data_IF_301166757574
#
_entry.id   IF_301166757574
#
_cell.length_a   1.000
_cell.length_b   1.000
_cell.length_c   1.000
_cell.angle_alpha   90.00
_cell.angle_beta   90.00
_cell.angle_gamma   90.00
#
_symmetry.space_group_name_H-M   'P 1'
#
loop_
_entity.id
_entity.type
_entity.pdbx_description
1 polymer ?
#
# COMPACT_ATOMS: atom_id res chain seq x y z
N UNK A 1 -14.38 -4.42 -20.99
CA UNK A 1 -15.31 -4.85 -19.66
C UNK A 1 -13.69 -5.04 -18.48
N UNK A 2 -14.02 -4.19 -17.84
CA UNK A 2 -12.90 -4.31 -16.87
C UNK A 2 -13.23 -5.28 -15.90
N UNK A 3 -12.75 -6.05 -15.73
CA UNK A 3 -13.18 -7.31 -14.98
C UNK A 3 -12.58 -6.90 -13.50
N UNK A 4 -13.13 -6.65 -12.25
CA UNK A 4 -12.49 -6.25 -11.07
C UNK A 4 -13.34 -7.25 -10.58
N UNK A 5 -12.28 -8.58 -10.77
CA UNK A 5 -12.14 -9.73 -10.16
C UNK A 5 -11.82 -9.71 -9.08
N UNK A 6 -13.19 -9.87 -7.85
CA UNK A 6 -12.85 -9.34 -6.40
C UNK A 6 -11.03 -9.40 -6.18
N UNK A 7 -11.44 -8.20 -5.60
CA UNK A 7 -10.15 -7.64 -4.90
C UNK A 7 -9.90 -8.47 -3.10
N UNK A 8 -8.63 -9.66 -3.41
CA UNK A 8 -8.69 -9.52 -2.07
C UNK A 8 -7.49 -9.44 -1.50
N UNK A 9 -6.74 -9.93 -0.34
CA UNK A 9 -5.72 -9.59 0.63
C UNK A 9 -4.34 -10.68 0.02
N UNK A 10 -3.43 -9.88 -0.20
CA UNK A 10 -2.47 -10.96 -0.88
C UNK A 10 -2.21 -10.92 -2.15
N UNK A 11 -3.08 -10.69 -2.79
CA UNK A 11 -3.29 -11.00 -4.76
C UNK A 11 -1.77 -10.46 -5.26
N UNK A 12 -1.63 -10.25 -6.91
CA UNK A 12 -0.55 -9.92 -7.06
C UNK A 12 -0.83 -8.29 -7.29
N UNK A 13 -0.10 -7.22 -7.59
CA UNK A 13 -0.06 -6.41 -7.31
C UNK A 13 -0.61 -5.61 -9.10
N UNK A 14 0.04 -6.25 -9.61
CA UNK A 14 -0.12 -6.15 -11.07
C UNK A 14 -1.68 -6.39 -11.46
N UNK A 15 -1.99 -7.10 -10.74
CA UNK A 15 -3.53 -7.46 -11.11
C UNK A 15 -4.29 -6.27 -10.65
N UNK A 16 -4.14 -5.21 -9.73
CA UNK A 16 -4.63 -4.44 -9.20
C UNK A 16 -4.43 -3.12 -10.60
N UNK A 17 -5.67 -3.43 -11.57
CA UNK A 17 -5.50 -2.54 -13.08
C UNK A 17 -6.48 -1.09 -12.45
N UNK A 18 -6.03 -0.15 -13.17
CA UNK A 18 -6.51 1.19 -13.03
C UNK A 18 -6.05 1.77 -11.46
N UNK A 19 -5.11 1.69 -11.21
CA UNK A 19 -4.43 1.95 -9.80
C UNK A 19 -3.38 2.95 -9.30
N UNK A 20 -3.15 3.90 -9.35
CA UNK A 20 -2.30 5.06 -8.94
C UNK A 20 -1.61 4.52 -7.31
N UNK A 21 -0.12 4.16 -7.81
CA UNK A 21 0.62 3.41 -6.54
C UNK A 21 1.47 5.27 -5.78
N UNK A 22 1.70 5.26 -5.41
CA UNK A 22 2.17 6.48 -4.32
C UNK A 22 3.44 5.80 -3.57
N UNK A 23 4.30 6.56 -3.27
CA UNK A 23 5.53 6.67 -2.26
C UNK A 23 5.59 7.94 -1.37
N UNK A 24 5.92 7.60 -0.47
CA UNK A 24 6.73 8.82 0.50
C UNK A 24 7.83 9.40 -0.18
N UNK A 25 7.15 10.97 0.26
CA UNK A 25 8.43 11.52 -0.51
C UNK A 25 9.71 11.90 -0.04
N UNK A 26 9.69 11.37 1.40
CA UNK A 26 10.59 10.96 1.97
C UNK A 26 11.74 9.69 1.28
N UNK A 27 10.87 8.80 0.39
CA UNK A 27 11.96 7.64 -0.17
C UNK A 27 12.86 8.03 -1.12
N UNK A 28 13.74 7.60 -1.10
CA UNK A 28 15.16 8.26 -2.24
C UNK A 28 14.53 7.22 -3.58
N UNK A 29 15.54 7.39 -4.26
CA UNK A 29 15.11 6.66 -5.52
C UNK A 29 15.64 5.34 -5.94
N UNK A 30 15.99 4.59 -4.77
CA UNK A 30 16.93 3.43 -4.80
C UNK A 30 15.87 1.92 -4.67
N UNK A 31 14.59 2.62 -4.40
CA UNK A 31 13.49 1.88 -5.01
C UNK A 31 12.86 0.98 -2.95
N UNK A 32 13.61 1.60 -1.96
CA UNK A 32 13.14 0.42 -0.59
C UNK A 32 12.10 1.32 -0.11
N UNK A 33 10.92 1.47 -0.95
CA UNK A 33 9.71 2.54 -0.53
C UNK A 33 8.54 1.25 -0.07
N UNK A 34 7.71 1.87 0.94
CA UNK A 34 6.70 1.30 0.93
C UNK A 34 5.32 1.99 0.17
N UNK A 35 4.73 1.57 -1.22
CA UNK A 35 3.67 2.63 -2.18
C UNK A 35 2.09 1.79 -1.46
N UNK A 36 1.54 2.63 -1.72
CA UNK A 36 0.23 2.44 -1.35
C UNK A 36 -0.66 3.50 -2.81
N UNK A 37 -1.89 2.66 -2.95
CA UNK A 37 -3.03 3.15 -3.73
C UNK A 37 -4.68 2.71 -3.46
N UNK A 38 -5.37 3.73 -3.94
CA UNK A 38 -6.96 3.75 -3.25
C UNK A 38 -7.67 2.53 -4.49
N UNK A 39 -8.13 1.93 -3.62
CA UNK A 39 -9.11 0.80 -4.72
C UNK A 39 -10.34 1.91 -5.22
N UNK A 40 -10.84 1.26 -5.99
CA UNK A 40 -12.31 1.56 -6.10
C UNK A 40 -13.52 0.81 -5.75
N UNK A 41 -12.90 -0.18 -4.34
CA UNK A 41 -13.99 -0.73 -3.55
C UNK A 41 -13.78 0.44 -2.18
N UNK A 42 -12.88 1.48 -2.05
CA UNK A 42 -12.66 2.22 -1.01
C UNK A 42 -11.69 1.58 -0.02
N UNK A 43 -11.11 0.40 -0.11
CA UNK A 43 -9.83 -0.21 0.42
C UNK A 43 -8.59 0.64 -0.16
N UNK A 44 -7.34 0.25 0.68
CA UNK A 44 -6.33 0.72 0.20
C UNK A 44 -4.82 -0.48 -0.48
N UNK A 45 -4.56 -0.32 -0.90
CA UNK A 45 -3.69 -1.57 -1.44
C UNK A 45 -2.31 -0.36 -1.09
N UNK A 46 -1.96 -1.72 -0.33
CA UNK A 46 0.09 -1.69 0.17
C UNK A 46 0.84 -2.74 -0.37
N UNK A 47 2.21 -2.17 -0.81
CA UNK A 47 2.77 -3.05 -1.84
C UNK A 47 4.95 -2.44 -1.50
N UNK A 48 5.70 -3.27 -1.66
CA UNK A 48 6.99 -2.96 -2.18
C UNK A 48 7.40 -2.84 -3.19
N UNK A 49 8.01 -1.37 -3.07
CA UNK A 49 8.61 -1.16 -4.66
C UNK A 49 9.39 -1.99 -5.23
N UNK A 50 10.47 -2.41 -4.27
CA UNK A 50 10.92 -3.62 -5.05
C UNK A 50 10.32 -4.29 -5.55
N UNK A 51 9.02 -4.69 -5.35
CA UNK A 51 8.59 -6.37 -6.09
C UNK A 51 7.72 -4.88 -6.53
N UNK A 52 7.58 -4.79 -7.40
CA UNK A 52 5.93 -3.90 -8.12
C UNK A 52 4.91 -5.43 -8.65
N UNK A 53 5.19 -5.95 -8.72
CA UNK A 53 4.30 -7.22 -9.00
C UNK A 53 4.52 -8.16 -8.20
N UNK A 54 4.46 -8.20 -7.39
CA UNK A 54 4.84 -9.07 -5.80
C UNK A 54 3.02 -8.97 -5.52
N UNK A 55 3.01 -9.55 -4.31
CA UNK A 55 1.40 -9.35 -3.33
C UNK A 55 1.51 -7.86 -2.74
N UNK A 56 -0.16 -7.34 -2.77
CA UNK A 56 -0.71 -6.56 -2.30
C UNK A 56 -0.91 -6.48 -1.27
N UNK A 57 -0.85 -6.25 0.12
CA UNK A 57 -1.66 -6.36 0.97
C UNK A 57 -3.12 -5.47 0.78
N UNK A 58 -4.51 -5.48 1.33
CA UNK A 58 -5.24 -4.88 1.29
C UNK A 58 -5.79 -4.27 2.63
N UNK A 59 -5.85 -3.50 3.05
CA UNK A 59 -6.56 -2.70 4.11
C UNK A 59 -7.74 -2.28 3.80
N UNK A 60 -8.69 -1.87 5.17
CA UNK A 60 -9.75 -0.92 4.76
C UNK A 60 -8.78 0.40 5.69
N UNK A 61 -9.84 1.21 4.96
CA UNK A 61 -9.29 2.75 5.51
C UNK A 61 -9.59 3.10 7.32
N UNK A 62 -10.42 2.50 7.35
CA UNK A 62 -10.03 2.02 9.52
C UNK A 62 -8.73 2.13 9.69
N UNK A 63 -7.96 0.71 8.78
CA UNK A 63 -6.86 0.25 9.60
C UNK A 63 -5.56 1.40 9.06
N UNK A 64 -5.91 2.04 7.63
CA UNK A 64 -4.89 2.89 7.03
C UNK A 64 -5.04 3.88 8.14
N UNK A 65 -6.01 4.67 8.77
CA UNK A 65 -6.49 5.54 9.68
C UNK A 65 -5.33 5.13 10.56
N UNK A 66 -5.82 4.26 11.24
CA UNK A 66 -5.23 4.02 12.54
C UNK A 66 -3.54 3.60 12.95
N UNK A 67 -2.88 3.26 11.06
CA UNK A 67 -1.33 2.86 10.89
C UNK A 67 -0.77 4.36 11.25
N UNK A 68 -1.53 5.81 9.92
CA UNK A 68 -1.07 6.54 10.46
C UNK A 68 -1.38 7.50 11.48
N UNK A 69 -1.83 7.29 12.59
CA UNK A 69 -2.17 7.69 13.60
C UNK A 69 -0.75 7.46 14.53
N UNK A 70 -0.66 5.86 14.73
CA UNK A 70 0.21 5.52 15.43
C UNK A 70 1.64 5.76 15.28
N UNK A 71 2.05 5.78 13.57
CA UNK A 71 3.38 6.13 12.95
C UNK A 71 3.25 7.48 13.30
N UNK A 72 2.76 8.45 13.48
CA UNK A 72 2.30 10.29 13.39
C UNK A 72 2.99 10.25 15.33
N UNK A 73 2.24 9.88 15.96
CA UNK A 73 2.51 9.51 17.06
C UNK A 73 4.05 8.75 18.04
N UNK A 74 4.78 8.46 16.59
CA UNK A 74 5.92 8.02 16.68
C UNK A 74 6.05 6.48 17.31
N UNK A 75 4.97 5.61 17.41
CA UNK A 75 4.84 3.91 17.93
C UNK A 75 5.80 3.27 17.46
N UNK A 76 6.46 3.67 16.41
CA UNK A 76 6.82 2.12 15.41
C UNK A 76 8.38 3.03 15.40
N UNK A 77 8.57 4.01 15.89
CA UNK A 77 9.94 4.71 15.70
C UNK A 77 11.12 3.96 15.81
N UNK A 78 10.71 2.88 17.13
CA UNK A 78 11.65 2.12 17.47
C UNK A 78 12.56 0.79 16.44
N UNK A 79 11.61 1.13 15.44
CA UNK A 79 11.79 -0.20 14.30
C UNK A 79 12.94 0.25 12.82
N UNK A 80 13.27 1.32 13.34
CA UNK A 80 13.90 2.41 12.65
C UNK A 80 15.42 2.96 12.79
N UNK A 81 15.71 2.37 14.20
CA UNK A 81 17.02 2.95 15.01
C UNK A 81 17.94 1.56 14.53
#
# INVERSE_FOLDING_TARGET
MHNTYDVYNGMAAADLEDVVWQKSLHSNSQGNCVEFAALPGGEVAMRNSRFPDGPALIYTRAEIAALLLGAKDGEFDHLAV
#
